data_IF_183495047339
#
_entry.id   IF_183495047339
#
_cell.length_a   1.000
_cell.length_b   1.000
_cell.length_c   1.000
_cell.angle_alpha   90.00
_cell.angle_beta   90.00
_cell.angle_gamma   90.00
#
_symmetry.space_group_name_H-M   'P 1'
#
loop_
_entity.id
_entity.type
_entity.pdbx_description
1 polymer ?
#
# COMPACT_ATOMS: atom_id res chain seq x y z
N UNK A 1 -18.34 8.83 -17.57
CA UNK A 1 -16.89 9.37 -17.70
C UNK A 1 -15.92 7.81 -17.83
N UNK A 2 -15.03 7.22 -18.77
CA UNK A 2 -14.60 6.49 -18.93
C UNK A 2 -13.14 6.06 -17.70
N UNK A 3 -13.73 5.10 -17.11
CA UNK A 3 -13.18 4.38 -15.84
C UNK A 3 -11.74 3.86 -16.62
N UNK A 4 -10.44 4.66 -16.41
CA UNK A 4 -9.68 3.93 -16.67
C UNK A 4 -9.30 2.56 -16.41
N UNK A 5 -9.15 1.64 -17.69
CA UNK A 5 -9.19 0.11 -17.56
C UNK A 5 -8.07 -0.41 -17.28
N UNK A 6 -7.29 0.66 -16.15
CA UNK A 6 -6.15 0.51 -15.18
C UNK A 6 -5.83 -0.71 -13.91
N UNK A 7 -7.55 -0.67 -13.59
CA UNK A 7 -8.29 -1.94 -12.56
C UNK A 7 -8.96 -2.75 -12.71
N UNK A 8 -8.73 -3.17 -14.11
CA UNK A 8 -9.32 -4.10 -14.92
C UNK A 8 -8.82 -5.36 -14.19
N UNK A 9 -6.95 -5.34 -14.07
CA UNK A 9 -6.23 -6.51 -13.82
C UNK A 9 -6.50 -7.06 -12.25
N UNK A 10 -7.69 -6.93 -11.59
CA UNK A 10 -8.35 -7.43 -10.53
C UNK A 10 -9.20 -7.94 -10.43
N UNK A 11 -9.17 -9.04 -11.33
CA UNK A 11 -10.23 -10.63 -10.97
C UNK A 11 -10.83 -10.70 -9.72
N UNK A 12 -12.03 -10.58 -9.46
CA UNK A 12 -12.84 -10.53 -8.30
C UNK A 12 -11.72 -10.59 -7.10
N UNK A 13 -10.85 -10.53 -6.71
CA UNK A 13 -9.90 -10.36 -5.40
C UNK A 13 -9.26 -9.15 -5.51
N UNK A 14 -10.09 -8.30 -4.39
CA UNK A 14 -9.34 -6.58 -3.94
C UNK A 14 -7.69 -6.80 -3.67
N UNK A 15 -7.00 -6.53 -4.68
CA UNK A 15 -5.07 -6.79 -4.29
C UNK A 15 -4.84 -6.32 -3.29
N UNK A 16 -5.49 -4.96 -2.69
CA UNK A 16 -5.17 -3.73 -2.26
C UNK A 16 -4.36 -4.11 -0.52
N UNK A 17 -4.94 -4.83 0.00
CA UNK A 17 -4.55 -5.73 1.44
C UNK A 17 -2.87 -6.80 1.23
N UNK A 18 -3.51 -7.44 -0.41
CA UNK A 18 -1.76 -7.92 -0.48
C UNK A 18 -0.71 -6.78 -0.69
N UNK A 19 -0.94 -6.03 -1.31
CA UNK A 19 -0.11 -5.22 -1.76
C UNK A 19 0.27 -4.04 -0.57
N UNK A 20 -0.51 -3.47 0.49
CA UNK A 20 -0.42 -3.07 1.32
C UNK A 20 0.31 -3.86 2.27
N UNK A 21 0.18 -5.16 2.75
CA UNK A 21 1.32 -6.12 3.28
C UNK A 21 1.93 -6.38 2.70
N UNK A 22 2.68 -6.68 1.60
CA UNK A 22 4.02 -6.85 0.96
C UNK A 22 4.63 -5.26 1.39
N UNK A 23 4.42 -4.07 0.61
CA UNK A 23 4.96 -2.73 0.91
C UNK A 23 5.11 -3.07 2.36
N UNK A 24 4.82 -3.16 3.09
CA UNK A 24 4.43 -2.73 4.57
C UNK A 24 5.58 -4.16 5.10
N UNK A 25 6.08 -4.95 4.48
CA UNK A 25 6.88 -6.19 4.78
C UNK A 25 8.16 -6.04 4.43
N UNK A 26 8.46 -4.86 3.34
CA UNK A 26 9.71 -4.40 2.24
C UNK A 26 9.90 -3.29 3.39
N UNK A 27 9.20 -2.76 3.63
CA UNK A 27 9.82 -1.35 4.48
C UNK A 27 10.09 -1.91 6.27
N UNK A 28 9.58 -2.88 6.59
CA UNK A 28 10.10 -3.61 7.52
C UNK A 28 11.71 -4.22 7.54
N UNK A 29 11.58 -5.11 5.91
CA UNK A 29 13.20 -5.39 5.91
C UNK A 29 14.28 -4.25 5.83
N UNK A 30 13.84 -3.03 5.64
CA UNK A 30 14.59 -1.99 4.80
C UNK A 30 15.26 -1.35 6.52
N UNK A 31 14.23 -1.37 7.26
CA UNK A 31 14.41 -0.93 8.84
C UNK A 31 15.00 -1.96 9.32
N UNK A 32 15.25 -3.56 9.29
CA UNK A 32 15.94 -4.22 9.93
C UNK A 32 17.21 -4.00 9.39
N UNK A 33 17.94 -3.76 8.05
CA UNK A 33 18.88 -3.94 7.59
C UNK A 33 19.58 -2.56 7.65
N UNK A 34 18.91 -1.45 8.65
CA UNK A 34 19.07 -0.59 9.03
C UNK A 34 19.61 0.92 7.80
N UNK A 35 19.27 0.52 6.43
CA UNK A 35 18.35 1.17 5.46
C UNK A 35 17.71 2.22 5.38
N UNK A 36 16.52 2.30 6.54
CA UNK A 36 16.04 3.43 7.11
C UNK A 36 15.78 3.23 8.18
N UNK A 37 15.48 4.60 9.26
CA UNK A 37 15.33 5.06 10.64
C UNK A 37 14.00 4.77 11.09
N UNK A 38 13.74 4.27 12.49
CA UNK A 38 12.47 4.27 12.66
C UNK A 38 11.34 5.21 12.65
N UNK A 39 11.40 6.73 12.26
CA UNK A 39 10.88 7.53 12.07
C UNK A 39 10.62 8.15 10.31
N UNK A 40 11.46 7.12 9.51
CA UNK A 40 10.98 7.22 8.38
C UNK A 40 10.18 5.58 8.29
N UNK A 41 10.38 4.82 9.20
CA UNK A 41 9.96 3.47 8.61
C UNK A 41 8.37 3.77 9.18
N UNK A 42 8.06 4.68 9.92
CA UNK A 42 6.60 5.26 10.48
C UNK A 42 6.00 5.88 9.51
N UNK A 43 6.57 6.54 9.26
CA UNK A 43 6.24 7.71 8.07
C UNK A 43 5.67 7.18 6.37
N UNK A 44 6.74 5.90 6.58
CA UNK A 44 6.26 5.18 5.00
C UNK A 44 5.58 3.99 4.84
N UNK A 45 5.11 3.48 6.02
CA UNK A 45 4.50 2.59 6.15
C UNK A 45 2.99 2.63 6.35
N UNK A 46 2.23 1.96 5.27
CA UNK A 46 1.32 2.14 4.64
C UNK A 46 -0.37 1.83 5.28
N UNK A 47 -1.02 3.00 5.76
CA UNK A 47 -2.26 2.31 6.57
C UNK A 47 -2.88 2.40 6.25
N UNK A 48 -4.29 0.88 5.98
CA UNK A 48 -5.29 0.46 5.42
C UNK A 48 -6.13 1.52 5.53
N UNK A 49 -6.12 2.46 6.58
CA UNK A 49 -7.39 3.74 6.65
C UNK A 49 -7.19 4.99 5.62
N UNK A 50 -5.85 5.03 5.06
CA UNK A 50 -5.32 5.91 4.90
C UNK A 50 -5.52 5.29 3.34
N UNK A 51 -5.92 4.45 2.56
CA UNK A 51 -6.41 3.53 1.17
C UNK A 51 -7.45 3.74 0.66
N UNK A 52 -8.08 4.02 1.77
CA UNK A 52 -9.49 3.81 1.99
C UNK A 52 -10.04 5.64 0.68
N UNK A 53 -9.82 5.65 -0.73
CA UNK A 53 -10.05 6.94 -1.31
C UNK A 53 -11.69 6.64 -1.05
N UNK A 54 -11.78 8.41 -0.11
CA UNK A 54 -13.21 8.67 0.32
C UNK A 54 -13.90 9.16 -0.95
N UNK A 55 -13.12 9.72 -1.99
CA UNK A 55 -13.78 10.14 -3.26
C UNK A 55 -14.48 9.17 -4.37
N UNK A 56 -14.65 8.32 -4.34
CA UNK A 56 -15.83 7.21 -4.93
C UNK A 56 -17.37 7.35 -4.28
N UNK A 57 -17.36 7.64 -3.49
CA UNK A 57 -19.03 8.02 -3.18
C UNK A 57 -19.54 9.13 -3.93
#
# INVERSE_FOLDING_TARGET
>A
MKKTEAYECLGGNDPLGRLIEFTNKYLLNLRLAKWITQKQYERLCVKPDEVKLPHLY
#
